data_IF_225771076134
#
_entry.id   IF_225771076134
#
_cell.length_a   1.000
_cell.length_b   1.000
_cell.length_c   1.000
_cell.angle_alpha   90.00
_cell.angle_beta   90.00
_cell.angle_gamma   90.00
#
_symmetry.space_group_name_H-M   'P 1'
#
loop_
_entity.id
_entity.type
_entity.pdbx_description
1 polymer ?
#
# COMPACT_ATOMS: atom_id res chain seq x y z
N UNK A 1 27.69 -0.07 9.65
CA UNK A 1 27.63 1.31 9.53
C UNK A 1 27.95 1.16 7.86
N UNK A 2 27.81 -0.36 7.04
CA UNK A 2 28.16 -0.25 5.43
C UNK A 2 27.19 -0.42 4.65
N UNK A 3 25.59 -0.48 5.36
CA UNK A 3 24.80 -0.84 4.37
C UNK A 3 23.92 -0.07 3.68
N UNK A 4 23.95 0.77 4.63
CA UNK A 4 23.31 2.53 4.24
C UNK A 4 23.51 3.45 2.85
N UNK A 5 24.59 3.15 3.14
CA UNK A 5 25.74 3.67 1.56
C UNK A 5 25.51 3.42 0.62
N UNK A 6 24.93 1.77 0.32
CA UNK A 6 24.33 1.51 -1.18
C UNK A 6 23.09 1.97 -1.54
N UNK A 7 21.98 2.05 -0.79
CA UNK A 7 20.58 2.93 -0.63
C UNK A 7 20.83 4.41 -0.93
N UNK A 8 21.48 5.15 -0.37
CA UNK A 8 22.20 6.72 -0.79
C UNK A 8 22.78 7.08 -1.97
N UNK A 9 23.42 5.93 -2.14
CA UNK A 9 23.99 6.05 -3.95
C UNK A 9 23.49 5.44 -4.84
N UNK A 10 22.61 5.02 -4.80
CA UNK A 10 21.30 4.25 -5.99
C UNK A 10 20.76 5.05 -6.00
N UNK A 11 19.81 6.54 -4.98
CA UNK A 11 19.05 7.68 -5.56
C UNK A 11 19.85 8.75 -5.78
N UNK A 12 21.11 8.98 -5.59
CA UNK A 12 22.27 9.67 -5.81
C UNK A 12 22.48 9.70 -7.40
N UNK A 13 22.20 8.72 -7.78
CA UNK A 13 22.56 8.39 -9.41
C UNK A 13 21.66 9.14 -10.43
N UNK A 14 20.19 8.81 -10.21
CA UNK A 14 19.08 9.40 -11.02
C UNK A 14 19.21 10.89 -10.77
N UNK A 15 19.03 11.47 -9.75
CA UNK A 15 19.35 12.79 -9.00
C UNK A 15 20.31 13.81 -9.67
N UNK A 16 21.63 13.01 -9.45
CA UNK A 16 22.88 13.27 -10.53
C UNK A 16 22.39 13.79 -12.08
N UNK A 17 21.77 12.90 -12.72
CA UNK A 17 21.91 12.67 -14.44
C UNK A 17 20.64 13.61 -14.12
N UNK A 18 19.71 14.09 -13.55
CA UNK A 18 18.56 14.85 -14.35
C UNK A 18 19.24 16.52 -13.81
N UNK A 19 20.36 16.63 -12.95
CA UNK A 19 20.97 18.42 -12.68
C UNK A 19 22.22 18.78 -13.33
N UNK A 20 22.76 17.31 -14.02
CA UNK A 20 23.92 17.52 -14.95
C UNK A 20 23.59 17.81 -16.49
N UNK A 21 21.78 17.86 -16.86
CA UNK A 21 21.57 18.08 -18.05
C UNK A 21 21.20 19.99 -18.33
N UNK A 22 21.67 20.35 -17.31
CA UNK A 22 21.89 22.38 -17.07
C UNK A 22 23.60 22.54 -17.35
N UNK A 23 24.18 22.53 -18.44
CA UNK A 23 24.76 22.81 -19.00
C UNK A 23 26.23 22.61 -19.96
N UNK A 24 25.43 23.22 -21.16
CA UNK A 24 26.38 23.59 -22.50
C UNK A 24 26.13 24.98 -22.74
N UNK A 25 26.58 26.14 -22.15
CA UNK A 25 27.34 27.06 -22.80
C UNK A 25 28.19 27.66 -21.75
N UNK A 26 29.18 27.24 -21.95
CA UNK A 26 30.58 27.69 -21.81
C UNK A 26 31.83 27.18 -22.48
N UNK A 27 32.33 27.79 -23.49
CA UNK A 27 33.43 27.71 -24.38
C UNK A 27 34.73 27.43 -23.42
N UNK A 28 35.16 25.72 -23.78
CA UNK A 28 36.20 26.10 -23.52
C UNK A 28 37.27 26.65 -24.55
N UNK A 29 38.22 27.72 -24.05
CA UNK A 29 39.25 27.62 -24.93
C UNK A 29 40.27 26.38 -24.92
N UNK A 30 40.22 25.60 -25.47
CA UNK A 30 41.63 24.38 -25.62
C UNK A 30 42.26 25.45 -27.14
N UNK A 31 43.36 25.62 -27.42
CA UNK A 31 44.05 26.51 -28.22
C UNK A 31 44.55 25.02 -29.46
N UNK A 32 43.57 24.95 -30.47
CA UNK A 32 44.00 24.07 -31.41
C UNK A 32 44.92 24.49 -32.27
N UNK A 33 45.79 24.47 -32.36
CA UNK A 33 47.40 24.44 -33.57
C UNK A 33 46.69 25.01 -35.25
N UNK A 34 47.41 25.72 -35.87
CA UNK A 34 46.94 26.23 -36.78
C UNK A 34 46.99 24.53 -38.25
N UNK A 35 45.66 25.04 -38.59
CA UNK A 35 45.21 23.95 -39.65
C UNK A 35 43.98 24.77 -40.42
N UNK A 36 44.31 25.51 -41.66
CA UNK A 36 43.70 25.49 -42.87
C UNK A 36 42.50 24.83 -42.84
N UNK A 37 41.02 25.47 -42.80
CA UNK A 37 40.16 24.99 -43.29
C UNK A 37 39.00 25.67 -44.40
N UNK A 38 39.30 25.57 -45.72
CA UNK A 38 38.64 26.40 -46.97
C UNK A 38 36.82 24.93 -46.50
N UNK A 39 36.03 25.64 -45.88
CA UNK A 39 34.36 26.32 -46.59
C UNK A 39 33.89 26.93 -45.64
N UNK A 40 32.70 27.92 -46.74
CA UNK A 40 31.92 28.85 -45.50
C UNK A 40 30.64 27.86 -45.07
N UNK A 41 30.83 27.96 -43.95
CA UNK A 41 29.33 27.58 -43.24
C UNK A 41 28.49 28.95 -42.61
N UNK A 42 27.66 28.77 -43.71
CA UNK A 42 26.56 29.60 -42.84
C UNK A 42 26.44 29.90 -41.58
N UNK A 43 26.89 30.81 -40.62
CA UNK A 43 26.62 30.91 -39.15
C UNK A 43 25.45 31.56 -39.43
N UNK A 44 24.76 31.30 -38.66
CA UNK A 44 23.22 32.57 -38.28
C UNK A 44 23.95 33.15 -37.21
N UNK A 45 23.62 34.64 -38.09
CA UNK A 45 24.11 35.55 -37.07
C UNK A 45 23.48 35.94 -35.91
N UNK A 46 23.98 35.95 -34.89
CA UNK A 46 23.11 36.14 -33.75
C UNK A 46 22.04 37.34 -33.74
N UNK A 47 21.09 37.58 -34.03
CA UNK A 47 20.13 38.53 -34.91
C UNK A 47 19.73 38.79 -32.97
N UNK A 48 20.42 40.18 -33.17
CA UNK A 48 19.54 41.29 -32.15
C UNK A 48 18.15 40.80 -31.54
N UNK A 49 18.13 40.59 -30.71
CA UNK A 49 16.70 40.40 -30.21
C UNK A 49 16.00 41.76 -30.00
N UNK A 50 16.09 42.79 -30.55
CA UNK A 50 15.83 44.23 -30.67
C UNK A 50 16.52 45.12 -31.73
N UNK A 51 15.95 44.49 -32.88
CA UNK A 51 15.83 45.31 -34.23
C UNK A 51 15.12 46.59 -34.27
N UNK A 52 15.34 48.12 -34.00
CA UNK A 52 14.56 48.96 -34.19
C UNK A 52 13.65 49.30 -35.49
N UNK A 53 12.55 49.34 -35.27
CA UNK A 53 11.26 49.40 -35.65
C UNK A 53 11.48 49.93 -37.57
N UNK A 54 12.51 49.60 -38.30
CA UNK A 54 12.53 49.76 -39.60
C UNK A 54 11.52 48.50 -40.32
N UNK A 55 10.55 47.64 -40.15
CA UNK A 55 9.71 46.57 -40.61
C UNK A 55 8.59 46.83 -40.49
N UNK A 56 7.89 47.82 -39.69
CA UNK A 56 6.48 48.00 -39.60
C UNK A 56 5.70 48.76 -40.76
N UNK A 57 7.11 49.38 -41.96
CA UNK A 57 6.54 49.92 -43.36
C UNK A 57 6.78 49.27 -44.37
N UNK A 58 6.80 47.60 -44.27
CA UNK A 58 7.40 47.28 -45.44
C UNK A 58 5.68 46.47 -45.70
N UNK A 59 5.28 46.81 -46.92
CA UNK A 59 3.88 46.20 -47.29
C UNK A 59 3.77 44.26 -47.02
N UNK A 60 5.37 43.50 -47.59
CA UNK A 60 5.01 42.38 -47.26
C UNK A 60 5.18 41.59 -46.25
N UNK A 61 5.71 42.38 -45.31
CA UNK A 61 5.88 41.90 -43.90
C UNK A 61 4.59 42.31 -43.18
N UNK A 62 3.79 43.76 -43.90
CA UNK A 62 2.56 43.81 -43.12
C UNK A 62 1.54 42.96 -43.65
N UNK A 63 1.45 42.15 -45.09
CA UNK A 63 0.66 41.20 -45.39
C UNK A 63 0.74 39.71 -44.61
N UNK A 64 2.27 39.64 -44.57
CA UNK A 64 2.38 38.65 -43.52
C UNK A 64 1.87 38.12 -42.35
N UNK A 65 2.16 39.60 -41.63
CA UNK A 65 1.48 39.37 -40.54
C UNK A 65 0.33 39.67 -40.08
N UNK A 66 -0.70 39.80 -41.26
CA UNK A 66 -2.35 39.97 -41.21
C UNK A 66 -2.53 38.76 -41.32
N UNK A 67 -1.80 37.62 -42.38
CA UNK A 67 -2.04 36.16 -42.72
C UNK A 67 -2.08 35.66 -41.72
N UNK A 68 -0.65 36.11 -40.92
CA UNK A 68 -0.29 35.09 -39.15
C UNK A 68 -1.93 35.43 -38.08
N UNK A 69 -1.58 36.70 -38.16
CA UNK A 69 -2.94 36.80 -36.81
C UNK A 69 -4.64 36.47 -37.25
N UNK A 70 -4.66 36.07 -38.87
CA UNK A 70 -5.68 35.61 -39.32
C UNK A 70 -5.58 34.30 -38.80
N UNK A 71 -4.77 33.43 -39.18
CA UNK A 71 -4.55 31.91 -38.57
C UNK A 71 -4.80 31.52 -37.26
N UNK A 72 -4.52 32.47 -36.69
CA UNK A 72 -4.04 32.42 -35.41
C UNK A 72 -5.30 33.23 -34.46
N UNK A 73 -6.29 34.01 -35.01
CA UNK A 73 -7.76 34.31 -34.40
C UNK A 73 -8.55 32.90 -34.94
N UNK A 74 -8.42 32.37 -35.99
CA UNK A 74 -9.23 31.38 -36.58
C UNK A 74 -8.86 29.80 -35.11
N UNK A 75 -7.81 29.78 -35.05
CA UNK A 75 -6.86 28.76 -33.81
C UNK A 75 -8.09 29.42 -32.35
N UNK A 76 -7.64 30.20 -32.11
CA UNK A 76 -8.13 30.70 -30.92
C UNK A 76 -9.73 30.56 -31.31
N UNK A 77 -10.24 30.38 -32.01
CA UNK A 77 -11.99 30.44 -31.75
C UNK A 77 -12.17 28.76 -31.99
N UNK A 78 -11.68 28.41 -32.92
CA UNK A 78 -11.07 26.63 -32.62
C UNK A 78 -11.23 26.16 -31.32
N UNK A 79 -9.91 26.81 -30.50
CA UNK A 79 -9.95 26.08 -29.20
C UNK A 79 -10.46 27.02 -28.38
N UNK A 80 -11.41 27.71 -27.98
CA UNK A 80 -12.52 28.37 -27.31
C UNK A 80 -14.09 27.20 -27.50
N UNK A 81 -14.36 27.44 -28.83
CA UNK A 81 -15.04 25.86 -28.80
C UNK A 81 -15.25 24.40 -28.18
N UNK A 82 -13.56 24.25 -28.56
CA UNK A 82 -13.58 22.67 -28.09
C UNK A 82 -13.37 23.13 -26.27
N UNK A 83 -13.05 24.15 -26.12
CA UNK A 83 -13.32 24.27 -24.44
C UNK A 83 -14.79 24.58 -24.35
N UNK A 84 -15.56 24.93 -24.75
CA UNK A 84 -16.91 25.29 -24.35
C UNK A 84 -17.75 23.68 -24.23
N UNK A 85 -17.47 23.01 -25.35
CA UNK A 85 -17.69 21.62 -25.25
C UNK A 85 -17.85 21.06 -24.37
N UNK A 86 -16.22 20.82 -23.87
CA UNK A 86 -15.90 19.95 -22.88
C UNK A 86 -16.42 20.48 -21.44
N UNK A 87 -16.33 21.57 -21.50
CA UNK A 87 -17.30 22.46 -20.11
C UNK A 87 -18.71 21.67 -20.07
N UNK A 88 -19.60 21.49 -21.44
CA UNK A 88 -21.13 21.13 -21.18
C UNK A 88 -21.06 19.71 -20.97
N UNK A 89 -19.91 18.91 -21.80
CA UNK A 89 -19.67 17.43 -21.20
C UNK A 89 -19.87 17.46 -19.60
N UNK A 90 -18.66 18.48 -19.22
CA UNK A 90 -18.68 17.79 -18.13
C UNK A 90 -19.50 18.23 -16.71
N UNK A 91 -20.55 19.41 -17.37
CA UNK A 91 -21.64 19.79 -16.46
C UNK A 91 -22.94 18.72 -16.56
N UNK A 92 -22.97 18.09 -17.83
CA UNK A 92 -23.80 17.13 -18.11
C UNK A 92 -23.32 15.78 -17.48
N UNK A 93 -22.43 15.40 -17.29
CA UNK A 93 -21.63 14.61 -16.51
C UNK A 93 -21.85 14.11 -14.99
N UNK A 94 -21.45 15.56 -14.55
CA UNK A 94 -21.74 16.01 -12.95
C UNK A 94 -23.36 16.26 -12.50
N UNK A 95 -24.48 16.45 -13.50
CA UNK A 95 -25.81 16.28 -12.87
C UNK A 95 -25.95 14.81 -12.96
N UNK A 96 -25.67 14.09 -13.53
CA UNK A 96 -26.01 13.03 -13.67
C UNK A 96 -25.61 12.31 -12.20
N UNK A 97 -24.17 12.44 -11.73
CA UNK A 97 -23.52 11.68 -11.07
C UNK A 97 -24.14 12.21 -9.51
N UNK A 98 -24.87 13.58 -9.50
CA UNK A 98 -25.47 13.91 -8.81
C UNK A 98 -26.77 13.46 -8.64
N UNK A 99 -27.74 13.17 -9.48
CA UNK A 99 -28.74 12.11 -9.43
C UNK A 99 -28.52 11.27 -9.02
N UNK A 100 -27.44 10.44 -9.48
CA UNK A 100 -27.34 9.16 -8.75
C UNK A 100 -27.18 9.27 -7.00
N UNK A 101 -26.13 10.35 -6.72
CA UNK A 101 -26.03 10.33 -5.21
C UNK A 101 -27.41 10.70 -4.68
N UNK A 102 -28.25 11.36 -5.23
CA UNK A 102 -29.60 11.59 -4.46
C UNK A 102 -30.39 10.31 -4.46
N UNK A 103 -30.45 9.48 -5.69
CA UNK A 103 -31.19 8.42 -5.91
C UNK A 103 -30.58 6.95 -4.53
N UNK A 104 -28.99 7.31 -4.56
CA UNK A 104 -28.39 6.46 -3.45
C UNK A 104 -28.86 6.49 -2.07
N UNK A 105 -28.82 7.69 -1.87
CA UNK A 105 -29.22 8.67 -0.51
C UNK A 105 -30.76 8.00 -0.42
N UNK A 106 -31.50 8.32 -0.78
CA UNK A 106 -33.27 7.86 -1.22
C UNK A 106 -33.02 6.31 -0.72
N UNK A 107 -32.13 5.57 -1.35
CA UNK A 107 -32.56 4.22 -1.01
C UNK A 107 -32.16 3.66 0.58
N UNK A 108 -30.62 4.24 0.86
CA UNK A 108 -29.90 4.48 2.14
C UNK A 108 -31.39 4.61 3.09
N UNK A 109 -31.99 6.07 3.01
CA UNK A 109 -32.80 6.65 3.71
C UNK A 109 -34.31 5.63 3.92
N UNK A 110 -34.63 5.11 2.86
CA UNK A 110 -35.99 3.85 2.90
C UNK A 110 -35.28 2.65 3.55
N UNK A 111 -34.01 2.52 3.56
CA UNK A 111 -33.26 0.96 4.07
C UNK A 111 -33.65 1.45 5.72
N UNK A 112 -32.48 2.36 6.00
CA UNK A 112 -32.40 2.79 7.41
C UNK A 112 -33.89 3.23 7.97
N UNK A 113 -35.09 3.26 7.26
CA UNK A 113 -36.05 3.46 7.92
C UNK A 113 -36.81 2.68 8.17
N UNK A 114 -36.23 1.34 6.95
CA UNK A 114 -37.06 -0.12 7.13
C UNK A 114 -36.20 -0.75 8.71
N UNK A 115 -35.19 -0.82 8.46
CA UNK A 115 -34.20 -1.12 9.99
C UNK A 115 -34.37 -0.70 11.36
N UNK A 116 -34.78 0.93 11.35
CA UNK A 116 -35.50 1.29 12.43
C UNK A 116 -36.54 0.71 13.06
N UNK A 117 -37.38 0.78 11.99
CA UNK A 117 -38.83 -0.14 12.36
C UNK A 117 -38.59 -1.38 13.02
N UNK A 118 -37.44 -1.80 13.29
CA UNK A 118 -37.10 -3.20 13.74
C UNK A 118 -36.34 -2.91 14.55
N UNK A 119 -35.67 -1.76 15.36
CA UNK A 119 -34.69 -2.10 16.39
C UNK A 119 -35.41 -0.91 16.73
N UNK A 120 -36.65 -1.27 17.58
CA UNK A 120 -37.13 -0.29 18.50
C UNK A 120 -36.33 -1.00 20.07
N UNK A 121 -34.85 -0.44 20.17
CA UNK A 121 -34.73 -0.56 21.41
C UNK A 121 -33.14 -0.15 21.73
N UNK A 122 -33.03 0.62 21.84
CA UNK A 122 -31.69 1.99 22.44
C UNK A 122 -31.65 3.29 22.35
N UNK A 123 -32.03 4.15 23.04
CA UNK A 123 -32.18 5.61 23.21
C UNK A 123 -31.02 5.99 22.84
N UNK A 124 -30.36 6.74 21.92
CA UNK A 124 -29.61 7.53 21.73
C UNK A 124 -29.79 9.32 22.25
N UNK A 125 -29.75 9.27 23.26
CA UNK A 125 -29.70 10.17 24.47
C UNK A 125 -28.39 11.05 24.81
N UNK A 126 -27.43 10.09 24.64
CA UNK A 126 -25.92 10.42 25.16
C UNK A 126 -25.09 10.97 24.26
N UNK A 127 -25.66 11.87 22.93
CA UNK A 127 -24.35 12.46 22.43
C UNK A 127 -24.85 14.42 22.26
N UNK A 128 -24.41 15.11 22.75
CA UNK A 128 -24.76 16.29 22.67
C UNK A 128 -24.33 16.99 21.22
N UNK A 129 -24.91 17.71 20.76
CA UNK A 129 -25.08 18.75 19.16
C UNK A 129 -24.06 20.04 19.81
N UNK A 130 -22.88 19.57 19.10
CA UNK A 130 -22.07 20.51 18.73
C UNK A 130 -21.83 22.11 17.70
N UNK A 131 -22.67 22.90 17.79
CA UNK A 131 -22.73 24.36 16.93
C UNK A 131 -21.05 24.78 16.33
N UNK A 132 -21.16 24.21 14.98
CA UNK A 132 -19.86 25.33 14.39
C UNK A 132 -20.34 26.46 13.79
N UNK A 133 -19.39 27.21 14.43
CA UNK A 133 -19.23 28.89 13.72
C UNK A 133 -17.43 28.98 13.65
N UNK A 134 -17.96 29.22 11.84
CA UNK A 134 -16.69 29.68 11.23
C UNK A 134 -15.14 29.22 11.84
N UNK A 135 -14.29 28.55 10.86
CA UNK A 135 -12.64 28.64 10.72
C UNK A 135 -12.34 27.04 10.87
N UNK A 136 -12.70 26.08 10.67
CA UNK A 136 -11.87 24.55 10.40
C UNK A 136 -11.07 24.77 9.38
N UNK A 137 -11.37 25.46 7.70
CA UNK A 137 -9.99 24.89 7.19
C UNK A 137 -8.84 25.49 7.42
N UNK A 138 -9.32 26.70 8.47
CA UNK A 138 -7.99 27.65 8.45
C UNK A 138 -6.53 26.74 9.68
N UNK A 139 -7.21 26.61 10.48
CA UNK A 139 -6.57 25.70 11.68
C UNK A 139 -6.00 23.96 11.11
N UNK A 140 -6.98 23.61 10.63
CA UNK A 140 -6.73 22.05 9.68
C UNK A 140 -5.38 22.13 8.75
N UNK A 141 -5.27 23.16 8.19
CA UNK A 141 -4.37 23.96 7.94
C UNK A 141 -2.52 23.84 8.30
N UNK A 142 -2.81 24.51 9.48
CA UNK A 142 -1.21 24.68 10.09
C UNK A 142 -1.45 23.49 10.59
N UNK A 143 -1.87 22.54 11.26
CA UNK A 143 -1.81 21.31 12.15
C UNK A 143 -1.51 20.22 11.54
N UNK A 144 -1.79 19.72 10.19
CA UNK A 144 -1.72 18.49 9.28
C UNK A 144 -0.39 19.17 8.19
N UNK A 145 0.33 20.74 8.42
CA UNK A 145 1.50 20.59 7.92
C UNK A 145 2.40 20.32 9.13
N UNK A 146 1.96 20.23 9.86
CA UNK A 146 3.26 20.20 11.39
C UNK A 146 3.19 18.38 12.03
N UNK A 147 2.03 17.33 11.34
CA UNK A 147 2.06 16.26 11.40
C UNK A 147 2.77 15.73 9.65
N UNK A 148 2.92 16.50 9.09
CA UNK A 148 4.01 15.89 7.79
C UNK A 148 5.56 16.22 8.09
N UNK A 149 5.77 17.11 9.00
CA UNK A 149 7.32 17.47 9.73
C UNK A 149 7.22 16.33 10.44
N UNK A 150 7.01 14.88 10.87
CA UNK A 150 7.20 14.00 11.98
C UNK A 150 7.03 12.76 10.56
N UNK A 151 7.02 12.45 10.05
CA UNK A 151 7.02 11.76 8.71
C UNK A 151 8.90 11.52 8.75
N UNK A 152 9.38 12.43 8.74
CA UNK A 152 11.10 12.30 8.45
C UNK A 152 12.01 11.17 9.53
N UNK A 153 10.85 10.79 10.71
CA UNK A 153 11.48 10.05 11.37
C UNK A 153 10.31 8.76 11.68
N UNK A 154 10.84 7.51 11.57
CA UNK A 154 11.11 6.36 11.29
C UNK A 154 9.26 6.14 11.36
N UNK A 155 8.90 5.32 10.44
CA UNK A 155 7.48 5.52 9.93
C UNK A 155 7.46 3.38 8.75
N UNK A 156 7.42 2.71 9.58
CA UNK A 156 6.98 1.02 8.95
C UNK A 156 5.63 1.36 8.31
N UNK A 157 4.95 2.43 7.00
CA UNK A 157 3.33 2.79 7.38
C UNK A 157 3.08 2.23 5.51
N UNK A 158 4.28 1.47 5.21
CA UNK A 158 4.41 0.43 3.88
C UNK A 158 3.09 -0.42 3.98
N UNK A 159 2.81 -0.76 5.26
CA UNK A 159 1.73 -1.80 5.69
C UNK A 159 0.19 -1.73 5.20
N UNK A 160 -0.19 -0.56 5.42
CA UNK A 160 -1.73 -0.38 5.11
C UNK A 160 -2.45 -0.89 4.43
N UNK A 161 -2.55 -0.84 2.96
CA UNK A 161 -3.11 -1.53 2.13
C UNK A 161 -2.88 -3.00 1.56
N UNK A 162 -1.26 -3.35 1.30
CA UNK A 162 -1.25 -4.59 0.67
C UNK A 162 -0.75 -5.70 2.00
N UNK A 163 -0.38 -5.31 2.87
CA UNK A 163 0.16 -5.94 4.04
C UNK A 163 -0.24 -6.87 4.92
N UNK A 164 -1.91 -6.63 4.94
CA UNK A 164 -3.10 -7.25 5.79
C UNK A 164 -3.22 -8.18 4.61
N UNK A 165 -3.75 -8.34 3.76
CA UNK A 165 -4.02 -9.72 2.81
C UNK A 165 -3.13 -10.67 3.08
N UNK A 166 -2.00 -10.39 2.24
CA UNK A 166 -0.86 -11.17 2.43
C UNK A 166 -0.36 -12.00 3.47
N UNK A 167 -0.56 -11.13 4.66
CA UNK A 167 -0.24 -11.69 6.24
C UNK A 167 -1.76 -12.48 6.64
N UNK A 168 -2.87 -12.40 6.25
CA UNK A 168 -4.18 -13.20 6.23
C UNK A 168 -3.51 -14.56 5.29
N UNK A 169 -3.05 -14.54 4.22
CA UNK A 169 -3.53 -15.29 3.58
C UNK A 169 -1.96 -16.60 3.60
N UNK A 170 -0.81 -15.67 4.25
CA UNK A 170 0.12 -16.11 4.72
C UNK A 170 -0.28 -17.39 6.07
N UNK A 171 -1.19 -16.46 7.15
CA UNK A 171 -1.19 -17.50 8.54
C UNK A 171 -2.07 -18.35 7.98
N UNK A 172 -3.63 -18.34 7.12
CA UNK A 172 -4.02 -19.35 6.70
C UNK A 172 -3.75 -20.62 5.77
N UNK A 173 -2.47 -20.53 5.53
CA UNK A 173 -2.08 -21.50 4.83
C UNK A 173 -0.94 -22.07 5.74
N UNK A 174 0.12 -21.23 6.45
CA UNK A 174 0.74 -21.69 7.96
C UNK A 174 0.17 -22.53 8.97
N UNK A 175 -1.46 -22.29 9.22
CA UNK A 175 -2.05 -22.54 10.10
C UNK A 175 -2.58 -24.28 9.69
N UNK A 176 -2.68 -24.14 8.22
CA UNK A 176 -3.57 -25.77 7.42
C UNK A 176 -2.01 -26.65 7.38
N UNK A 177 -0.89 -26.11 7.43
CA UNK A 177 0.49 -26.95 7.46
C UNK A 177 0.74 -27.89 8.91
N UNK A 178 0.87 -26.59 9.96
CA UNK A 178 0.75 -26.76 11.03
C UNK A 178 -0.06 -28.20 11.91
N UNK A 179 -1.32 -27.85 11.39
CA UNK A 179 -2.57 -28.66 11.99
C UNK A 179 -2.58 -30.10 11.08
N UNK A 180 -1.82 -30.22 9.58
CA UNK A 180 -1.70 -31.35 9.23
C UNK A 180 -0.40 -31.55 9.34
N UNK A 181 0.69 -31.37 9.71
CA UNK A 181 1.60 -32.10 10.65
C UNK A 181 1.44 -32.54 12.15
N UNK A 182 0.49 -31.51 12.76
CA UNK A 182 0.63 -32.41 14.35
C UNK A 182 -0.38 -33.63 13.96
N UNK A 183 -1.57 -33.63 13.43
CA UNK A 183 -2.02 -35.02 12.51
C UNK A 183 -1.09 -35.75 12.82
N UNK A 184 -0.10 -35.91 11.51
CA UNK A 184 0.52 -36.62 11.14
C UNK A 184 1.38 -37.22 12.35
N UNK A 185 2.25 -36.29 12.85
CA UNK A 185 3.22 -37.07 13.89
C UNK A 185 2.08 -37.72 14.73
N UNK A 186 1.01 -36.97 15.63
CA UNK A 186 0.17 -37.74 16.65
C UNK A 186 -0.34 -39.03 16.09
N UNK A 187 -0.73 -39.71 15.16
CA UNK A 187 -1.42 -40.60 14.87
C UNK A 187 -0.12 -41.92 14.65
N UNK A 188 0.89 -41.56 14.61
CA UNK A 188 1.77 -42.57 14.53
C UNK A 188 2.69 -42.56 15.81
N UNK A 189 1.86 -41.92 17.38
CA UNK A 189 2.43 -42.03 18.43
C UNK A 189 1.67 -43.52 18.75
N UNK A 190 2.04 -44.51 18.79
CA UNK A 190 1.17 -46.29 18.72
C UNK A 190 0.88 -46.21 17.98
N UNK A 191 0.40 -45.54 16.79
CA UNK A 191 -0.81 -45.81 16.34
C UNK A 191 -2.23 -45.63 16.80
N UNK A 192 -2.11 -43.98 17.27
CA UNK A 192 -3.35 -43.27 18.07
C UNK A 192 -4.27 -42.76 17.05
N UNK A 193 -3.68 -42.85 15.61
CA UNK A 193 -4.74 -42.83 14.41
C UNK A 193 -5.83 -44.01 14.22
N UNK A 194 -5.32 -44.79 14.71
CA UNK A 194 -6.35 -46.33 14.30
C UNK A 194 -7.07 -46.74 15.23
N UNK A 195 -7.03 -46.02 16.15
CA UNK A 195 -8.02 -45.79 17.43
C UNK A 195 -9.96 -45.76 17.11
N UNK A 196 -10.50 -46.95 16.93
CA UNK A 196 -11.74 -46.71 17.01
C UNK A 196 -12.69 -46.25 18.20
N UNK A 197 -13.30 -45.08 18.09
CA UNK A 197 -14.12 -43.80 18.64
C UNK A 197 -13.35 -42.73 19.08
N UNK A 198 -11.97 -42.56 18.59
CA UNK A 198 -11.44 -42.09 19.30
C UNK A 198 -10.81 -40.82 17.83
N UNK A 199 -11.69 -39.59 18.01
CA UNK A 199 -11.53 -38.95 16.60
C UNK A 199 -9.99 -37.95 16.83
N UNK A 200 -8.90 -38.38 16.98
CA UNK A 200 -8.22 -37.37 16.78
C UNK A 200 -8.32 -36.34 15.82
N UNK A 201 -8.29 -36.23 14.74
CA UNK A 201 -8.67 -35.48 13.91
C UNK A 201 -9.55 -34.04 14.40
N UNK A 202 -10.64 -34.23 14.76
CA UNK A 202 -11.51 -33.80 15.84
C UNK A 202 -11.07 -32.64 16.85
N UNK A 203 -10.37 -33.60 17.41
CA UNK A 203 -9.57 -32.91 18.68
C UNK A 203 -8.54 -32.20 18.67
N UNK A 204 -7.59 -32.30 17.38
CA UNK A 204 -6.59 -31.25 16.67
C UNK A 204 -7.12 -30.17 15.81
N UNK A 205 -7.09 -28.76 16.64
CA UNK A 205 -7.67 -27.45 15.51
C UNK A 205 -6.80 -26.45 15.66
N UNK A 206 -7.03 -25.65 14.73
CA UNK A 206 -6.05 -24.64 14.18
C UNK A 206 -5.31 -23.89 14.94
N UNK A 207 -5.94 -23.65 16.64
CA UNK A 207 -5.50 -22.88 18.41
C UNK A 207 -4.70 -23.99 19.37
N UNK A 208 -4.91 -25.25 18.43
CA UNK A 208 -4.17 -25.61 19.42
C UNK A 208 -3.12 -26.72 19.41
N UNK A 209 -3.13 -26.95 17.78
CA UNK A 209 -1.68 -27.96 17.32
C UNK A 209 -0.66 -27.59 17.16
N UNK A 210 0.13 -26.45 18.12
CA UNK A 210 1.63 -25.87 18.14
C UNK A 210 1.14 -25.67 20.08
N UNK A 211 0.33 -26.19 20.93
CA UNK A 211 0.43 -26.51 22.03
C UNK A 211 0.55 -27.85 22.77
N UNK A 212 1.77 -28.01 23.29
CA UNK A 212 2.42 -28.58 23.65
C UNK A 212 1.45 -29.53 25.07
N UNK A 213 0.83 -28.66 25.95
CA UNK A 213 0.26 -28.93 26.73
C UNK A 213 -1.34 -29.58 26.05
N UNK A 214 -1.97 -28.99 25.00
CA UNK A 214 -2.87 -29.22 24.75
C UNK A 214 -2.71 -30.87 23.83
N UNK A 215 -1.68 -30.99 23.15
CA UNK A 215 -1.51 -31.95 22.87
C UNK A 215 -1.24 -33.33 23.43
N UNK A 216 -0.45 -33.36 24.62
CA UNK A 216 -0.53 -33.87 25.62
C UNK A 216 -1.84 -34.52 26.16
N UNK A 217 -2.26 -33.61 26.93
CA UNK A 217 -3.59 -33.48 26.99
C UNK A 217 -4.63 -34.63 26.13
N UNK A 218 -4.71 -34.78 24.89
CA UNK A 218 -5.46 -35.48 24.13
C UNK A 218 -4.26 -36.97 24.07
N UNK A 219 -3.55 -37.37 24.00
CA UNK A 219 -3.11 -38.53 24.68
C UNK A 219 -3.54 -38.91 25.64
N UNK A 220 -3.24 -38.27 27.15
CA UNK A 220 -3.71 -38.28 28.30
C UNK A 220 -5.07 -38.80 28.11
N UNK A 221 -6.13 -38.37 27.37
CA UNK A 221 -7.19 -38.77 27.30
C UNK A 221 -7.99 -39.88 26.48
N UNK A 222 -7.19 -39.79 25.54
CA UNK A 222 -6.97 -41.31 24.58
C UNK A 222 -6.89 -42.49 25.50
N UNK A 223 -5.76 -42.45 26.80
CA UNK A 223 -5.10 -43.06 27.23
C UNK A 223 -6.11 -43.67 28.09
N UNK A 224 -7.13 -42.52 28.49
CA UNK A 224 -7.62 -42.64 29.73
C UNK A 224 -9.57 -43.34 28.87
N UNK A 225 -9.70 -42.99 28.08
CA UNK A 225 -11.33 -42.79 27.38
C UNK A 225 -11.60 -44.27 26.36
N UNK A 226 -9.96 -44.52 25.92
CA UNK A 226 -10.23 -45.60 24.98
C UNK A 226 -10.01 -46.55 25.75
N UNK A 227 -8.74 -46.58 26.69
CA UNK A 227 -8.10 -48.06 26.80
C UNK A 227 -8.81 -48.46 28.28
N UNK A 228 -9.33 -47.52 29.27
CA UNK A 228 -9.89 -48.00 30.66
C UNK A 228 -11.41 -48.73 30.29
N UNK A 229 -11.71 -47.55 29.19
CA UNK A 229 -13.21 -48.27 28.85
C UNK A 229 -13.87 -49.23 28.35
N UNK A 230 -12.96 -49.57 27.31
CA UNK A 230 -13.29 -51.09 25.98
C UNK A 230 -12.71 -52.43 26.40
N UNK A 231 -12.12 -52.67 27.88
CA UNK A 231 -10.81 -53.90 27.73
C UNK A 231 -10.28 -54.34 26.45
N UNK A 232 -10.19 -53.21 25.60
CA UNK A 232 -9.44 -53.00 24.48
C UNK A 232 -7.50 -54.00 23.99
N UNK A 233 -7.23 -54.32 25.45
CA UNK A 233 -6.14 -54.75 25.57
C UNK A 233 -5.49 -55.51 24.45
N UNK A 234 -5.78 -56.18 23.72
CA UNK A 234 -5.60 -57.18 22.95
C UNK A 234 -5.78 -56.65 21.21
N UNK A 235 -6.52 -55.69 21.35
CA UNK A 235 -7.19 -55.09 19.88
C UNK A 235 -6.29 -54.09 19.38
N UNK A 236 -5.95 -53.02 20.11
CA UNK A 236 -5.61 -51.48 20.14
C UNK A 236 -3.94 -51.85 20.35
N UNK A 237 -2.93 -51.51 19.37
CA UNK A 237 -1.72 -51.45 19.33
C UNK A 237 -1.28 -50.13 20.43
N UNK A 238 -2.16 -49.04 20.58
CA UNK A 238 -2.17 -47.95 21.54
C UNK A 238 -2.27 -48.62 22.61
N UNK A 239 -3.50 -49.37 23.12
CA UNK A 239 -3.62 -49.55 24.54
C UNK A 239 -2.74 -50.81 25.33
N UNK A 240 -2.09 -51.89 23.70
CA UNK A 240 -1.20 -52.63 24.20
C UNK A 240 0.42 -51.70 24.65
N UNK A 241 0.28 -51.12 23.90
CA UNK A 241 1.67 -50.14 24.49
C UNK A 241 1.58 -49.47 25.92
N UNK A 242 0.33 -48.87 26.22
CA UNK A 242 0.32 -48.46 27.61
C UNK A 242 0.04 -49.66 28.60
N UNK A 243 -0.47 -50.75 28.01
CA UNK A 243 -0.54 -51.98 29.66
C UNK A 243 0.72 -52.58 29.39
N UNK A 244 1.87 -53.04 28.27
CA UNK A 244 2.81 -53.49 27.84
C UNK A 244 4.55 -52.52 28.77
N UNK A 245 3.93 -51.23 28.59
CA UNK A 245 4.96 -50.16 28.77
C UNK A 245 4.50 -49.81 30.48
N UNK A 246 3.44 -49.86 30.68
CA UNK A 246 2.83 -49.68 32.03
C UNK A 246 3.15 -50.99 33.29
N UNK A 247 3.28 -52.13 32.65
CA UNK A 247 3.38 -53.33 33.69
C UNK A 247 4.76 -53.16 34.65
N UNK A 248 5.70 -52.09 34.01
CA UNK A 248 7.39 -51.91 34.57
C UNK A 248 7.00 -50.73 35.65
N UNK A 249 6.31 -49.75 34.74
CA UNK A 249 6.18 -48.08 35.45
C UNK A 249 5.04 -47.49 34.73
N UNK A 250 3.70 -47.40 35.70
CA UNK A 250 2.69 -47.12 35.28
C UNK A 250 2.57 -45.39 34.90
N UNK A 251 3.34 -44.53 35.24
CA UNK A 251 3.91 -43.45 34.77
C UNK A 251 4.89 -43.25 33.44
N UNK A 252 5.56 -44.22 32.43
CA UNK A 252 6.49 -44.14 32.28
C UNK A 252 6.09 -44.44 30.41
N UNK A 253 4.98 -44.71 30.34
CA UNK A 253 3.97 -44.94 28.73
C UNK A 253 3.58 -43.57 28.73
N UNK A 254 2.79 -43.02 30.20
CA UNK A 254 2.45 -41.63 30.09
C UNK A 254 3.53 -40.39 29.75
N UNK A 255 4.99 -40.65 30.55
CA UNK A 255 5.68 -39.80 30.02
C UNK A 255 6.30 -39.85 28.50
N UNK A 256 6.58 -40.93 28.21
CA UNK A 256 6.89 -41.10 26.80
C UNK A 256 6.17 -40.72 25.40
N UNK A 257 4.34 -41.18 25.71
CA UNK A 257 3.88 -40.42 24.87
C UNK A 257 3.45 -39.10 25.29
N UNK A 258 3.65 -38.18 26.42
CA UNK A 258 4.01 -36.80 26.40
C UNK A 258 4.76 -35.76 26.30
N UNK A 259 5.98 -36.74 25.75
CA UNK A 259 7.50 -36.59 25.13
C UNK A 259 7.36 -36.15 23.58
N UNK A 260 6.80 -37.58 22.93
CA UNK A 260 6.08 -37.48 21.59
C UNK A 260 5.28 -36.42 21.36
N UNK A 261 4.05 -36.24 22.06
CA UNK A 261 2.90 -35.31 21.75
C UNK A 261 3.67 -33.93 21.86
N UNK A 262 4.35 -33.43 22.86
CA UNK A 262 5.64 -31.90 22.45
C UNK A 262 6.60 -32.26 21.61
N UNK A 263 6.66 -33.13 20.97
CA UNK A 263 7.46 -33.43 20.10
C UNK A 263 7.08 -32.61 18.43
N UNK A 264 5.46 -33.24 18.68
CA UNK A 264 4.67 -33.18 17.51
C UNK A 264 3.94 -31.65 17.44
N UNK A 265 3.70 -31.15 18.80
CA UNK A 265 3.25 -29.88 18.90
C UNK A 265 4.46 -28.51 18.06
N UNK A 266 5.89 -28.91 18.72
CA UNK A 266 6.89 -28.31 18.16
C UNK A 266 7.06 -28.32 16.94
N UNK A 267 7.29 -29.49 16.32
CA UNK A 267 7.76 -29.63 14.59
C UNK A 267 6.22 -29.10 13.85
N UNK A 268 4.93 -29.05 14.30
CA UNK A 268 4.03 -28.91 13.84
C UNK A 268 4.00 -27.01 13.71
N UNK A 269 4.38 -26.54 14.94
CA UNK A 269 4.71 -25.08 15.20
C UNK A 269 5.84 -24.65 14.62
N UNK A 270 6.80 -25.59 14.05
CA UNK A 270 8.36 -25.03 13.26
C UNK A 270 7.60 -25.18 11.70
N UNK A 271 6.54 -26.43 11.13
CA UNK A 271 6.46 -25.77 9.79
C UNK A 271 5.60 -25.17 9.86
N UNK A 272 4.57 -24.86 10.94
CA UNK A 272 3.92 -23.34 10.70
C UNK A 272 4.34 -21.76 10.25
N UNK A 273 5.15 -21.94 11.08
CA UNK A 273 6.32 -20.71 10.80
C UNK A 273 7.23 -20.47 10.60
N UNK A 274 7.80 -21.80 9.64
CA UNK A 274 8.42 -21.63 8.55
C UNK A 274 8.17 -21.31 7.30
N UNK A 275 6.20 -22.13 6.89
CA UNK A 275 5.88 -21.36 5.50
C UNK A 275 5.42 -20.38 5.73
N UNK A 276 5.16 -19.33 7.07
CA UNK A 276 4.61 -18.28 7.47
C UNK A 276 5.41 -17.49 6.68
N UNK A 277 6.99 -17.57 7.64
CA UNK A 277 8.21 -16.84 7.08
C UNK A 277 8.49 -16.79 5.32
N UNK A 278 8.46 -18.14 4.70
CA UNK A 278 8.16 -18.36 3.35
C UNK A 278 7.00 -17.40 2.38
N UNK A 279 6.14 -17.37 2.73
CA UNK A 279 5.35 -16.47 2.00
C UNK A 279 4.94 -14.98 2.67
N UNK A 280 5.44 -14.69 3.82
CA UNK A 280 5.79 -13.25 4.31
C UNK A 280 7.22 -12.37 3.97
N UNK A 281 8.02 -13.64 3.49
CA UNK A 281 9.48 -12.84 2.75
C UNK A 281 9.28 -11.90 1.93
N UNK A 282 10.55 -10.91 1.94
CA UNK A 282 10.73 -9.99 1.12
C UNK A 282 10.52 -9.90 -0.52
N UNK A 283 11.22 -11.21 -0.65
CA UNK A 283 10.99 -11.84 -2.36
C UNK A 283 9.25 -11.99 -2.53
N UNK A 284 8.86 -13.18 -1.65
CA UNK A 284 7.64 -13.24 -2.23
C UNK A 284 6.51 -11.49 -2.24
N UNK A 285 6.53 -10.72 -1.19
CA UNK A 285 5.92 -9.35 -0.84
C UNK A 285 6.31 -8.79 -2.27
N UNK A 286 7.49 -8.28 -2.63
CA UNK A 286 7.78 -8.00 -3.82
C UNK A 286 7.27 -8.65 -5.06
N UNK A 287 7.50 -9.81 -5.19
CA UNK A 287 6.99 -10.42 -6.65
C UNK A 287 5.35 -10.59 -6.38
N UNK A 288 4.29 -10.17 -5.83
CA UNK A 288 3.09 -9.90 -5.96
C UNK A 288 2.89 -8.50 -6.87
N UNK A 289 2.18 -8.64 -8.11
CA UNK A 289 1.63 -7.69 -9.05
C UNK A 289 0.72 -6.79 -8.42
N UNK A 290 0.21 -7.23 -7.29
CA UNK A 290 -0.55 -6.29 -6.97
C UNK A 290 0.18 -5.66 -5.92
N UNK A 291 0.96 -5.71 -4.99
CA UNK A 291 1.91 -4.54 -4.18
C UNK A 291 2.72 -4.29 -5.20
N UNK A 292 3.38 -4.51 -6.40
CA UNK A 292 4.13 -4.02 -7.06
C UNK A 292 2.95 -2.17 -7.62
N UNK A 293 2.12 -2.75 -7.99
CA UNK A 293 1.19 -2.11 -8.35
C UNK A 293 0.75 -0.83 -7.75
N UNK A 294 0.32 -1.58 -6.17
CA UNK A 294 -0.19 -0.37 -4.89
C UNK A 294 0.66 0.63 -4.89
N UNK A 295 2.25 -0.33 -4.79
CA UNK A 295 3.68 0.81 -5.01
C UNK A 295 3.52 2.04 -6.04
N UNK A 296 3.80 1.59 -6.90
CA UNK A 296 3.62 2.20 -7.76
C UNK A 296 2.61 3.41 -7.95
N UNK A 297 1.45 3.26 -7.24
CA UNK A 297 0.56 4.36 -7.22
C UNK A 297 0.68 5.68 -6.12
N UNK A 298 1.03 4.86 -5.07
CA UNK A 298 1.12 5.43 -3.82
C UNK A 298 2.64 6.29 -4.26
N UNK A 299 3.27 6.31 -5.42
CA UNK A 299 4.78 6.87 -5.84
C UNK A 299 4.05 8.01 -6.47
N UNK A 300 3.28 7.78 -7.66
CA UNK A 300 2.52 8.91 -8.11
C UNK A 300 1.74 9.38 -7.16
N UNK A 301 1.01 8.84 -6.62
CA UNK A 301 0.23 10.48 -5.74
C UNK A 301 1.45 11.01 -4.86
N UNK A 302 2.16 10.54 -4.02
CA UNK A 302 3.59 11.66 -3.42
C UNK A 302 4.30 12.67 -4.58
N UNK A 303 3.94 12.13 -5.80
CA UNK A 303 4.69 12.95 -7.10
C UNK A 303 3.50 14.16 -7.18
N UNK A 304 2.67 13.89 -7.13
CA UNK A 304 1.14 14.82 -7.35
C UNK A 304 1.10 15.64 -6.43
N UNK A 305 1.27 14.98 -5.25
CA UNK A 305 1.14 16.03 -3.62
C UNK A 305 2.77 17.05 -3.66
N UNK A 306 3.87 16.77 -3.98
CA UNK A 306 4.96 17.23 -4.11
C UNK A 306 4.93 18.66 -5.04
N UNK A 307 4.55 18.42 -5.99
CA UNK A 307 3.90 19.45 -7.38
C UNK A 307 3.29 20.32 -6.43
N UNK A 308 1.82 19.87 -6.00
CA UNK A 308 1.05 20.37 -5.78
C UNK A 308 1.08 21.64 -4.81
N UNK A 309 2.18 21.23 -3.77
CA UNK A 309 2.61 21.94 -2.97
C UNK A 309 3.69 22.85 -3.47
N UNK A 310 4.78 22.78 -4.33
CA UNK A 310 5.37 23.49 -4.94
C UNK A 310 4.35 24.75 -6.20
N UNK A 311 3.24 24.20 -6.31
CA UNK A 311 2.42 25.43 -6.90
C UNK A 311 2.04 26.43 -6.46
N UNK A 312 1.32 25.47 -5.29
CA UNK A 312 0.80 26.31 -3.62
C UNK A 312 1.40 27.41 -3.30
N UNK A 313 2.59 26.94 -2.89
CA UNK A 313 3.82 27.88 -2.10
C UNK A 313 3.92 28.78 -3.12
N UNK A 314 4.17 28.35 -4.69
CA UNK A 314 4.62 29.78 -5.85
C UNK A 314 3.18 30.57 -5.65
N UNK A 315 1.91 30.75 -5.71
CA UNK A 315 0.85 30.82 -5.81
C UNK A 315 0.62 31.56 -4.13
N UNK A 316 0.95 31.50 -3.30
CA UNK A 316 0.96 32.21 -1.87
C UNK A 316 1.93 33.44 -2.17
N UNK A 317 3.49 33.00 -2.44
CA UNK A 317 4.55 34.05 -2.70
C UNK A 317 3.98 35.45 -3.71
N UNK A 318 3.43 35.20 -5.16
CA UNK A 318 2.79 36.02 -6.09
C UNK A 318 1.47 36.68 -5.19
N UNK A 319 1.11 36.21 -4.65
CA UNK A 319 -0.36 36.99 -4.03
C UNK A 319 0.39 38.10 -2.73
N UNK A 320 1.16 37.57 -1.85
CA UNK A 320 2.18 38.70 -1.13
C UNK A 320 2.88 39.72 -2.32
N UNK A 321 3.22 38.98 -2.93
CA UNK A 321 4.24 40.62 -3.98
C UNK A 321 2.89 41.18 -4.43
N UNK A 322 1.82 40.81 -4.75
CA UNK A 322 0.58 41.72 -5.54
C UNK A 322 0.41 43.03 -3.94
N UNK A 323 -0.01 42.25 -3.04
CA UNK A 323 -0.49 42.98 -1.91
C UNK A 323 0.60 43.90 -1.37
N UNK A 324 1.68 43.83 -1.75
CA UNK A 324 2.83 44.91 -1.29
C UNK A 324 3.17 46.11 -2.52
N UNK A 325 2.51 45.60 -3.54
CA UNK A 325 2.63 46.71 -4.81
C UNK A 325 1.31 47.36 -4.68
N UNK A 326 -0.04 47.08 -4.56
CA UNK A 326 -1.50 47.23 -4.17
C UNK A 326 -0.98 48.63 -3.00
N UNK A 327 -0.41 48.80 -2.06
CA UNK A 327 -0.13 48.98 -1.00
C UNK A 327 0.94 50.10 -0.95
N UNK A 328 1.52 50.25 -1.95
CA UNK A 328 2.75 51.41 -2.61
C UNK A 328 2.05 52.62 -3.91
N UNK A 329 0.77 52.26 -4.08
CA UNK A 329 -0.14 52.70 -4.85
C UNK A 329 -1.04 53.60 -4.19
N UNK A 330 -1.41 53.53 -3.51
CA UNK A 330 -2.59 53.56 -2.60
C UNK A 330 -1.74 54.96 -1.49
N UNK A 331 -0.71 55.52 -1.61
CA UNK A 331 0.24 56.27 -0.65
C UNK A 331 0.74 57.26 -2.37
#
# INVERSE_FOLDING_TARGET
MKIHYINILLFALPLNILVRNQRNHRKSILSTTKSELTKTHRTLCECELYAPSKYENDPEMKEVMENFDRQTSERFRKYDERIQDKRKQFKEQCEKDIQKIILKDKIEKQLSQQFSKLQTNIETNDIPTCICEKSVAEKVEKTCLKCGEILGTVVPELGLIGGTVIYASAQSAAVKVGVSKAIELMKDIYFLGQVPFFDLVAKITPSNFNDKMSLIGIVHDASYTVCETTNAQDTLTFCFSKYSIGRTNPSKFLSVTANQAKDAAEAAGEAATGTFSEMTSVGAIFSDALVISAIVVVIIAVIILIIYLILRYRRKKKMKKKLQYIKLLEE
#
